data_IF_387003916900
#
_entry.id   IF_387003916900
#
_cell.length_a   1.000
_cell.length_b   1.000
_cell.length_c   1.000
_cell.angle_alpha   90.00
_cell.angle_beta   90.00
_cell.angle_gamma   90.00
#
_symmetry.space_group_name_H-M   'P 1'
#
loop_
_entity.id
_entity.type
_entity.pdbx_description
1 polymer ?
#
# COMPACT_ATOMS: atom_id res chain seq x y z
N UNK A 1 4.91 48.30 -53.54
CA UNK A 1 4.09 47.77 -53.02
C UNK A 1 4.41 47.72 -52.19
N UNK A 2 3.92 47.72 -50.52
CA UNK A 2 5.35 47.47 -49.23
C UNK A 2 5.32 46.06 -48.51
N UNK A 3 6.40 45.55 -49.03
CA UNK A 3 7.24 44.18 -48.10
C UNK A 3 6.34 43.81 -46.95
N UNK A 4 6.25 44.91 -46.56
CA UNK A 4 5.28 45.17 -44.74
C UNK A 4 4.33 44.33 -44.25
N UNK A 5 3.42 44.35 -45.30
CA UNK A 5 1.89 44.03 -44.99
C UNK A 5 2.37 42.32 -44.99
N UNK A 6 3.10 41.88 -45.90
CA UNK A 6 3.45 40.49 -45.98
C UNK A 6 3.69 39.65 -44.44
N UNK A 7 5.10 40.37 -44.24
CA UNK A 7 5.21 39.89 -43.12
C UNK A 7 4.80 40.42 -41.57
N UNK A 8 3.47 40.93 -41.59
CA UNK A 8 2.95 41.13 -40.35
C UNK A 8 1.90 39.70 -40.27
N UNK A 9 1.27 39.47 -41.72
CA UNK A 9 0.59 38.26 -41.79
C UNK A 9 0.97 37.45 -41.56
N UNK A 10 2.68 37.16 -41.49
CA UNK A 10 3.29 35.70 -41.31
C UNK A 10 3.25 35.61 -39.96
N UNK A 11 3.79 36.49 -39.27
CA UNK A 11 4.09 36.74 -38.01
C UNK A 11 2.32 36.17 -37.08
N UNK A 12 1.55 37.15 -37.62
CA UNK A 12 -0.08 36.53 -36.71
C UNK A 12 -0.25 34.95 -36.77
N UNK A 13 0.05 34.37 -38.19
CA UNK A 13 -0.20 33.20 -38.42
C UNK A 13 0.61 32.38 -37.53
N UNK A 14 1.72 32.76 -37.48
CA UNK A 14 2.94 31.87 -36.61
C UNK A 14 2.07 31.82 -35.30
N UNK A 15 1.98 33.19 -34.37
CA UNK A 15 1.26 33.34 -33.35
C UNK A 15 -0.27 32.32 -32.87
N UNK A 16 -1.23 32.93 -33.79
CA UNK A 16 -2.41 32.02 -34.07
C UNK A 16 -1.88 30.59 -34.01
N UNK A 17 -0.95 29.93 -34.79
CA UNK A 17 -0.48 28.18 -35.11
C UNK A 17 0.02 27.94 -33.63
N UNK A 18 0.83 28.61 -32.64
CA UNK A 18 1.05 28.66 -31.80
C UNK A 18 0.75 28.28 -30.67
N UNK A 19 -0.40 29.84 -30.48
CA UNK A 19 -1.60 29.25 -29.83
C UNK A 19 -2.64 28.40 -29.41
N UNK A 20 -2.89 27.93 -31.07
CA UNK A 20 -3.64 26.31 -31.47
C UNK A 20 -2.89 25.22 -30.88
N UNK A 21 -1.43 25.30 -31.22
CA UNK A 21 -0.36 23.84 -30.62
C UNK A 21 -0.56 23.89 -29.13
N UNK A 22 -0.85 25.10 -28.10
CA UNK A 22 -0.57 25.14 -27.18
C UNK A 22 -1.89 24.57 -26.33
N UNK A 23 -3.14 24.80 -27.14
CA UNK A 23 -4.69 24.54 -26.37
C UNK A 23 -4.76 23.07 -27.38
N UNK A 24 -3.84 22.51 -27.79
CA UNK A 24 -4.03 20.90 -28.39
C UNK A 24 -2.74 20.23 -27.85
N UNK A 25 -2.19 20.65 -26.41
CA UNK A 25 -1.84 19.54 -25.27
C UNK A 25 -3.02 19.23 -24.95
N UNK A 26 -2.83 17.42 -25.20
CA UNK A 26 -4.13 16.84 -24.71
C UNK A 26 -4.02 16.85 -23.15
N UNK A 27 -5.14 17.22 -22.94
CA UNK A 27 -5.49 17.38 -20.95
C UNK A 27 -5.80 15.90 -20.42
N UNK A 28 -4.79 14.95 -21.18
CA UNK A 28 -4.88 13.60 -20.52
C UNK A 28 -4.10 13.34 -19.42
N UNK A 29 -3.32 14.58 -18.95
CA UNK A 29 -2.99 14.28 -17.30
C UNK A 29 -3.58 14.83 -16.18
N UNK A 30 -4.76 15.14 -16.38
CA UNK A 30 -5.28 16.00 -14.85
C UNK A 30 -6.60 15.79 -14.93
N UNK A 31 -7.40 14.85 -15.92
CA UNK A 31 -8.45 14.46 -15.29
C UNK A 31 -9.05 12.94 -15.26
N UNK A 32 -8.42 12.22 -14.68
CA UNK A 32 -8.84 10.91 -14.21
C UNK A 32 -8.46 10.72 -12.94
N UNK A 33 -9.64 11.90 -12.31
CA UNK A 33 -10.05 11.74 -10.38
C UNK A 33 -11.31 12.20 -10.52
N UNK A 34 -12.67 11.25 -11.53
CA UNK A 34 -14.08 11.81 -11.48
C UNK A 34 -14.44 9.96 -11.22
N UNK A 35 -14.98 10.01 -10.29
CA UNK A 35 -15.78 9.62 -9.65
C UNK A 35 -16.37 8.26 -10.23
N UNK A 36 -15.00 7.12 -9.72
CA UNK A 36 -15.31 5.65 -10.22
C UNK A 36 -16.02 5.25 -8.38
N UNK A 37 -17.23 5.36 -8.19
CA UNK A 37 -17.44 3.64 -7.24
C UNK A 37 -16.59 3.03 -7.79
N UNK A 38 -15.39 3.06 -6.91
CA UNK A 38 -14.92 1.48 -6.95
C UNK A 38 -15.92 0.41 -7.28
N UNK A 39 -15.77 -0.32 -8.07
CA UNK A 39 -16.93 -1.63 -7.98
C UNK A 39 -15.68 -2.55 -6.96
N UNK A 40 -16.48 -3.23 -6.44
CA UNK A 40 -15.90 -3.82 -4.98
C UNK A 40 -14.30 -4.65 -6.06
N UNK A 41 -14.88 -5.04 -7.28
CA UNK A 41 -13.68 -6.01 -7.94
C UNK A 41 -12.27 -4.92 -8.11
N UNK A 42 -12.04 -3.69 -7.94
CA UNK A 42 -11.55 -2.83 -8.34
C UNK A 42 -10.71 -2.82 -6.76
N UNK A 43 -11.28 -2.51 -5.92
CA UNK A 43 -10.67 -2.50 -4.30
C UNK A 43 -9.23 -3.65 -4.02
N UNK A 44 -9.54 -4.50 -5.09
CA UNK A 44 -8.63 -5.94 -4.70
C UNK A 44 -7.78 -6.08 -5.96
N UNK A 45 -6.94 -5.04 -6.49
CA UNK A 45 -5.83 -5.66 -7.59
C UNK A 45 -4.75 -6.42 -7.15
N UNK A 46 -5.01 -7.78 -6.23
CA UNK A 46 -4.66 -8.42 -5.80
C UNK A 46 -4.84 -9.90 -6.10
N UNK A 47 -4.32 -10.89 -6.64
CA UNK A 47 -5.08 -11.98 -7.10
C UNK A 47 -4.91 -13.05 -5.57
N UNK A 48 -6.48 -13.45 -5.41
CA UNK A 48 -6.69 -14.04 -4.25
C UNK A 48 -5.80 -15.68 -4.25
N UNK A 49 -4.94 -16.22 -2.89
CA UNK A 49 -4.29 -17.18 -3.21
C UNK A 49 -4.66 -18.12 -1.62
N UNK A 50 -4.61 -19.34 -1.91
CA UNK A 50 -4.59 -20.18 -0.55
C UNK A 50 -2.80 -20.39 -0.15
N UNK A 51 -1.74 -19.95 -0.79
CA UNK A 51 -0.52 -19.95 -0.20
C UNK A 51 0.26 -18.59 -0.17
N UNK A 52 1.19 -18.58 0.64
CA UNK A 52 1.85 -17.93 1.08
C UNK A 52 3.15 -18.25 1.02
N UNK A 53 4.09 -17.70 0.19
CA UNK A 53 5.78 -18.27 0.51
C UNK A 53 6.77 -17.86 0.99
N UNK A 54 6.76 -18.62 2.20
CA UNK A 54 8.19 -18.01 2.96
C UNK A 54 9.29 -17.67 2.74
N UNK A 55 10.01 -16.22 2.78
CA UNK A 55 11.69 -16.27 2.23
C UNK A 55 11.92 -15.59 3.71
N UNK A 56 13.07 -16.57 4.21
CA UNK A 56 13.62 -16.74 5.40
C UNK A 56 14.86 -15.60 5.06
N UNK A 57 15.41 -15.12 6.69
CA UNK A 57 16.16 -14.06 6.61
C UNK A 57 16.16 -12.18 6.75
N UNK A 58 16.78 -11.32 6.77
CA UNK A 58 16.83 -9.82 6.67
C UNK A 58 17.52 -9.31 4.61
N UNK A 59 16.13 -9.53 4.32
CA UNK A 59 16.86 -8.65 2.48
C UNK A 59 17.41 -7.52 3.17
N UNK A 60 19.09 -7.71 2.37
CA UNK A 60 19.01 -6.12 2.64
C UNK A 60 19.79 -5.50 0.82
N UNK A 61 19.26 -4.51 0.92
CA UNK A 61 19.36 -3.83 -0.60
C UNK A 61 20.81 -3.12 -0.81
N UNK A 62 20.49 -2.21 -1.86
CA UNK A 62 22.07 -1.95 -1.94
C UNK A 62 22.60 -0.27 -1.51
N UNK A 63 24.19 -0.50 -0.96
CA UNK A 63 24.09 0.36 0.55
C UNK A 63 23.90 -0.10 1.33
N UNK A 64 23.33 -1.16 2.03
CA UNK A 64 23.00 -1.49 3.18
C UNK A 64 21.74 -1.14 3.75
N UNK A 65 21.24 0.14 2.90
CA UNK A 65 19.65 0.71 3.91
C UNK A 65 18.85 -0.42 3.92
N UNK A 66 18.05 -0.71 4.47
CA UNK A 66 17.03 -1.46 4.91
C UNK A 66 15.77 -1.00 3.75
N UNK A 67 15.52 -1.88 3.22
CA UNK A 67 14.06 -2.07 2.45
C UNK A 67 12.84 -1.97 2.93
N UNK A 68 12.90 -1.94 4.33
CA UNK A 68 11.90 -1.29 5.31
C UNK A 68 11.14 0.06 4.76
N UNK A 69 11.85 0.96 4.12
CA UNK A 69 11.42 2.35 3.41
C UNK A 69 10.23 1.99 2.48
N UNK A 70 11.08 1.31 0.93
CA UNK A 70 10.08 0.98 -0.10
C UNK A 70 8.88 0.08 0.59
N UNK A 71 9.33 -0.69 1.67
CA UNK A 71 8.46 -1.83 2.29
C UNK A 71 7.36 -0.86 2.79
N UNK A 72 7.84 0.14 3.68
CA UNK A 72 6.53 0.82 4.28
C UNK A 72 5.78 1.68 3.44
N UNK A 73 6.53 2.00 2.23
CA UNK A 73 5.83 2.72 0.95
C UNK A 73 4.65 1.78 0.80
N UNK A 74 5.18 0.90 0.23
CA UNK A 74 3.95 0.14 -0.84
C UNK A 74 3.12 0.17 0.14
N UNK A 75 3.25 -0.80 1.35
CA UNK A 75 2.24 -1.38 2.15
C UNK A 75 1.15 0.02 3.06
N UNK A 76 1.57 1.55 2.54
CA UNK A 76 0.78 2.16 3.25
C UNK A 76 -0.11 2.35 2.45
N UNK A 77 0.59 2.44 1.35
CA UNK A 77 -0.04 2.93 0.17
C UNK A 77 -1.36 2.27 -0.33
N UNK A 78 -0.87 1.01 -0.67
CA UNK A 78 -1.88 -0.06 -0.59
C UNK A 78 -3.18 -0.08 0.67
N UNK A 79 -2.64 -0.07 1.80
CA UNK A 79 -3.81 0.08 3.21
C UNK A 79 -4.53 1.40 3.02
N UNK A 80 -4.13 2.49 2.48
CA UNK A 80 -4.82 3.69 1.79
C UNK A 80 -5.86 3.63 1.02
N UNK A 81 -6.05 2.23 0.13
CA UNK A 81 -7.18 2.35 -0.55
C UNK A 81 -8.11 1.64 -0.35
N UNK A 82 -8.04 0.83 1.16
CA UNK A 82 -8.85 0.22 1.83
C UNK A 82 -10.11 0.86 2.67
N UNK A 83 -10.98 0.83 2.69
CA UNK A 83 -11.84 0.76 3.60
C UNK A 83 -11.20 0.84 5.25
N UNK A 84 -11.62 1.70 5.87
CA UNK A 84 -10.64 1.79 7.82
C UNK A 84 -10.92 0.45 8.44
N UNK A 85 -12.15 -0.57 8.37
CA UNK A 85 -12.19 -1.80 8.67
C UNK A 85 -11.76 -2.43 8.54
N UNK A 86 -11.56 -2.75 6.91
CA UNK A 86 -10.39 -3.50 5.92
C UNK A 86 -8.84 -3.55 5.79
N UNK A 87 -8.16 -2.15 6.72
CA UNK A 87 -7.09 -1.53 6.86
C UNK A 87 -6.82 -2.32 8.20
N UNK A 88 -7.22 -2.09 9.37
CA UNK A 88 -7.32 -3.17 10.80
C UNK A 88 -7.65 -4.48 10.43
N UNK A 89 -8.34 -5.12 9.24
CA UNK A 89 -8.29 -6.56 8.86
C UNK A 89 -6.92 -7.47 8.77
N UNK A 90 -6.89 -6.48 7.41
CA UNK A 90 -5.41 -7.03 6.27
C UNK A 90 -4.24 -6.65 7.77
N UNK A 91 -4.26 -6.38 8.33
CA UNK A 91 -2.62 -5.63 8.87
C UNK A 91 -2.81 -6.69 10.65
N UNK A 92 -3.94 -7.01 11.20
CA UNK A 92 -4.50 -7.67 12.19
C UNK A 92 -4.06 -9.51 11.86
N UNK A 93 -4.89 -9.97 10.68
CA UNK A 93 -4.73 -10.85 9.85
C UNK A 93 -2.90 -10.94 9.60
N UNK A 94 -2.71 -10.20 8.50
CA UNK A 94 -0.82 -10.16 8.54
C UNK A 94 0.28 -10.67 9.57
N UNK A 95 -0.76 -9.44 10.68
CA UNK A 95 0.66 -9.68 11.54
C UNK A 95 0.31 -11.19 12.29
N UNK A 96 -0.87 -11.68 12.87
CA UNK A 96 -1.27 -12.66 12.99
C UNK A 96 -0.34 -14.16 12.43
N UNK A 97 -0.75 -13.76 11.12
CA UNK A 97 -0.35 -14.87 10.25
C UNK A 97 1.33 -15.43 10.37
N UNK A 98 2.03 -14.29 10.17
CA UNK A 98 2.89 -14.16 10.42
C UNK A 98 3.98 -14.63 11.82
N UNK A 99 3.27 -14.35 12.65
CA UNK A 99 3.71 -14.76 13.53
C UNK A 99 3.25 -16.33 14.02
N UNK A 100 2.37 -16.44 13.51
CA UNK A 100 2.21 -18.10 13.75
C UNK A 100 2.59 -18.82 12.98
N UNK A 101 3.25 -18.54 12.00
CA UNK A 101 4.15 -18.89 10.69
C UNK A 101 5.64 -19.60 11.33
N UNK A 102 5.99 -18.20 12.38
CA UNK A 102 7.21 -17.82 13.07
C UNK A 102 7.44 -19.20 14.13
N UNK A 103 6.48 -19.64 14.65
CA UNK A 103 6.06 -20.00 15.87
C UNK A 103 6.34 -21.64 15.50
N UNK A 104 6.65 -21.67 14.05
CA UNK A 104 6.61 -23.16 13.60
C UNK A 104 8.02 -23.29 13.04
N UNK A 105 8.47 -24.74 13.73
CA UNK A 105 9.90 -25.62 13.62
C UNK A 105 9.76 -25.58 11.82
N UNK A 106 10.66 -25.34 11.37
CA UNK A 106 11.72 -25.97 9.46
C UNK A 106 10.34 -24.93 8.65
N UNK A 107 10.58 -23.90 9.02
CA UNK A 107 9.45 -23.61 7.54
C UNK A 107 10.49 -22.57 6.82
N UNK A 108 11.43 -22.12 6.95
CA UNK A 108 12.27 -22.16 6.40
C UNK A 108 12.76 -22.39 4.17
N UNK A 109 11.97 -20.80 3.58
CA UNK A 109 12.06 -21.05 2.27
C UNK A 109 11.05 -21.97 2.08
N UNK A 110 9.72 -22.04 2.92
CA UNK A 110 8.61 -23.57 2.35
C UNK A 110 7.51 -22.10 1.82
N UNK A 111 6.66 -23.20 1.07
CA UNK A 111 5.43 -22.27 0.49
C UNK A 111 3.82 -22.96 2.55
N UNK A 112 3.20 -22.21 2.24
CA UNK A 112 2.46 -22.66 3.08
C UNK A 112 1.12 -22.41 2.92
N UNK A 113 0.55 -23.17 2.75
CA UNK A 113 -0.80 -23.53 2.34
C UNK A 113 -1.94 -23.25 3.25
N UNK A 114 -3.11 -22.69 3.12
CA UNK A 114 -3.82 -23.53 4.26
C UNK A 114 -5.23 -23.91 2.78
N UNK A 115 -5.31 -25.23 3.74
CA UNK A 115 -6.64 -26.48 2.79
C UNK A 115 -7.95 -25.85 2.75
N UNK A 116 -8.46 -24.60 3.39
CA UNK A 116 -10.05 -24.55 3.57
C UNK A 116 -10.04 -22.37 3.90
N UNK A 117 -9.49 -21.38 2.95
CA UNK A 117 -9.39 -20.13 3.71
C UNK A 117 -10.42 -19.65 3.09
N UNK A 118 -11.08 -18.71 4.04
CA UNK A 118 -12.31 -18.00 3.42
C UNK A 118 -11.46 -16.88 2.29
N UNK A 119 -12.85 -16.24 1.61
CA UNK A 119 -12.47 -15.26 0.18
C UNK A 119 -11.47 -14.62 1.20
N UNK A 120 -12.07 -13.51 2.11
CA UNK A 120 -10.81 -12.75 2.90
C UNK A 120 -9.62 -13.32 3.15
N UNK A 121 -9.24 -14.66 3.89
CA UNK A 121 -8.44 -15.15 4.01
C UNK A 121 -7.51 -15.19 2.69
N UNK A 122 -8.10 -15.80 1.63
CA UNK A 122 -7.24 -15.44 0.26
C UNK A 122 -6.82 -14.22 -0.07
N UNK A 123 -7.39 -13.31 0.25
CA UNK A 123 -7.14 -11.99 -0.34
C UNK A 123 -6.21 -11.53 0.71
N UNK A 124 -6.10 -11.62 1.80
CA UNK A 124 -5.49 -11.25 2.80
C UNK A 124 -3.69 -12.09 2.77
N UNK A 125 -3.69 -12.92 2.57
CA UNK A 125 -3.02 -14.04 1.89
C UNK A 125 -2.21 -13.28 0.59
N UNK A 126 -3.00 -13.39 -0.40
CA UNK A 126 -2.56 -12.84 -1.86
C UNK A 126 -1.99 -11.45 -1.61
N UNK A 127 -2.56 -10.50 -0.60
CA UNK A 127 -2.03 -8.72 -0.34
C UNK A 127 -0.59 -9.42 0.50
N UNK A 128 -0.42 -10.37 1.23
CA UNK A 128 1.06 -10.05 2.12
C UNK A 128 1.96 -10.96 1.05
N UNK A 129 1.86 -11.18 -0.16
CA UNK A 129 2.63 -11.90 -0.66
C UNK A 129 2.74 -10.97 -1.75
N UNK A 130 1.95 -10.04 -2.18
CA UNK A 130 2.62 -9.00 -3.19
C UNK A 130 3.40 -7.42 -2.39
N UNK A 131 3.00 -7.74 -1.14
CA UNK A 131 3.75 -6.83 -0.01
C UNK A 131 5.03 -7.04 0.01
N UNK A 132 5.14 -8.46 0.53
CA UNK A 132 6.63 -8.64 0.14
C UNK A 132 7.43 -9.04 -1.43
N UNK A 133 7.13 -8.15 -2.20
CA UNK A 133 7.42 -8.57 -3.53
C UNK A 133 7.60 -7.28 -4.31
N UNK A 134 7.00 -6.28 -4.24
CA UNK A 134 6.93 -4.94 -4.23
C UNK A 134 7.27 -4.10 -3.27
N UNK A 135 8.09 -4.49 -2.10
CA UNK A 135 8.46 -3.53 -1.05
C UNK A 135 9.67 -3.91 -1.24
N UNK A 136 10.45 -4.30 -2.48
CA UNK A 136 11.92 -4.66 -2.58
C UNK A 136 12.47 -3.93 -3.55
N UNK A 137 13.23 -2.97 -3.37
CA UNK A 137 13.41 -1.72 -4.46
C UNK A 137 15.01 -2.59 -5.33
N UNK A 138 15.66 -3.62 -4.32
CA UNK A 138 16.54 -4.02 -4.80
C UNK A 138 17.26 -5.17 -4.07
N UNK A 139 16.46 -5.84 -3.54
CA UNK A 139 16.85 -6.89 -2.61
C UNK A 139 15.80 -8.09 -2.59
N UNK A 140 16.13 -9.30 -2.46
CA UNK A 140 15.38 -10.35 -2.19
C UNK A 140 13.64 -10.56 -0.98
N UNK A 141 12.87 -11.04 -1.59
CA UNK A 141 11.67 -10.92 -0.81
C UNK A 141 12.26 -11.24 1.04
N UNK A 142 11.73 -10.97 1.49
CA UNK A 142 12.03 -10.95 2.90
C UNK A 142 10.64 -11.05 3.73
N UNK A 143 9.94 -12.29 4.44
CA UNK A 143 8.97 -12.43 5.43
C UNK A 143 8.93 -11.81 6.96
N UNK A 144 10.95 -11.35 7.15
CA UNK A 144 11.16 -10.83 8.57
C UNK A 144 10.98 -9.27 8.55
N UNK A 145 11.11 -9.21 7.06
CA UNK A 145 11.42 -7.05 6.58
C UNK A 145 9.75 -7.10 6.83
N UNK A 146 9.05 -7.94 6.10
CA UNK A 146 7.61 -7.48 5.93
C UNK A 146 7.01 -7.55 7.50
N UNK A 147 7.37 -8.86 8.16
CA UNK A 147 6.46 -8.58 9.03
C UNK A 147 7.14 -7.16 10.25
N UNK A 148 8.18 -6.93 10.11
CA UNK A 148 8.93 -5.77 11.33
C UNK A 148 7.41 -4.52 10.66
N UNK A 149 7.04 -4.33 9.66
CA UNK A 149 6.82 -3.46 8.35
C UNK A 149 5.17 -3.53 9.23
N UNK A 150 4.59 -4.82 8.84
CA UNK A 150 3.24 -4.83 9.19
C UNK A 150 3.33 -4.39 10.67
N UNK A 151 4.13 -4.97 11.71
CA UNK A 151 4.09 -4.51 13.27
C UNK A 151 3.67 -3.17 13.19
N UNK A 152 4.88 -2.30 12.53
CA UNK A 152 4.85 -1.00 12.91
C UNK A 152 3.61 -0.50 12.36
N UNK A 153 3.22 -0.75 11.42
CA UNK A 153 2.06 0.17 10.71
C UNK A 153 0.61 -0.29 11.48
N UNK A 154 0.71 -1.52 12.30
CA UNK A 154 -0.25 -2.52 13.03
C UNK A 154 -0.86 -1.27 14.62
N UNK A 155 0.89 -0.85 14.96
CA UNK A 155 0.85 -0.25 15.95
C UNK A 155 0.41 1.12 15.21
N UNK A 156 0.56 2.12 14.68
CA UNK A 156 0.21 2.99 13.87
C UNK A 156 -1.35 3.16 13.75
N UNK A 157 -1.92 1.92 13.43
CA UNK A 157 -3.63 1.18 13.06
C UNK A 157 -4.18 2.37 14.49
N UNK A 158 -3.71 1.42 15.48
CA UNK A 158 -4.29 1.33 16.77
C UNK A 158 -4.07 2.57 17.63
N UNK A 159 -2.99 3.33 17.28
CA UNK A 159 -2.65 4.57 17.87
C UNK A 159 -3.49 6.14 17.27
N UNK A 160 -3.61 5.68 16.15
CA UNK A 160 -3.99 7.01 15.17
C UNK A 160 -4.74 6.90 14.09
N UNK A 161 -5.28 5.90 14.46
CA UNK A 161 -6.49 5.13 13.39
C UNK A 161 -6.25 4.99 12.04
N UNK A 162 -6.79 4.79 11.01
CA UNK A 162 -6.60 4.79 9.72
C UNK A 162 -6.15 5.06 8.83
N UNK A 163 -5.10 4.72 7.84
CA UNK A 163 -4.37 5.81 7.20
C UNK A 163 -5.03 6.41 5.90
N UNK A 164 -5.03 7.70 5.89
CA UNK A 164 -5.57 8.37 5.42
C UNK A 164 -5.08 9.58 4.26
N UNK A 165 -3.48 9.60 4.12
CA UNK A 165 -2.70 9.83 3.27
C UNK A 165 -1.44 9.28 2.70
N UNK A 166 -0.96 9.53 1.51
CA UNK A 166 0.23 8.86 0.97
C UNK A 166 1.63 8.71 2.06
N UNK A 167 2.50 8.02 1.47
CA UNK A 167 3.73 7.85 2.80
C UNK A 167 4.51 8.87 2.48
N UNK A 168 4.54 9.44 1.37
CA UNK A 168 5.31 10.82 1.02
C UNK A 168 5.34 11.63 1.51
N UNK A 169 3.92 12.16 1.78
CA UNK A 169 3.65 12.82 2.23
C UNK A 169 3.47 13.16 4.24
N UNK A 170 3.19 11.73 4.65
CA UNK A 170 3.91 11.53 6.06
C UNK A 170 5.32 11.25 6.17
N UNK A 171 6.33 11.37 5.72
CA UNK A 171 7.92 11.74 5.66
C UNK A 171 7.79 13.20 5.43
N UNK A 172 7.28 13.73 4.70
CA UNK A 172 7.68 15.12 4.53
C UNK A 172 6.79 16.00 5.93
N UNK A 173 5.94 15.86 6.47
CA UNK A 173 5.73 16.31 7.53
C UNK A 173 6.33 16.85 8.65
N UNK A 174 7.15 15.10 9.08
CA UNK A 174 7.93 14.62 10.41
C UNK A 174 9.70 15.64 9.94
N UNK A 175 9.57 15.50 8.90
CA UNK A 175 10.89 16.18 8.68
C UNK A 175 11.24 17.94 8.36
N UNK A 176 9.56 18.65 8.21
CA UNK A 176 9.73 19.90 7.64
C UNK A 176 9.10 20.60 9.22
N UNK A 177 8.54 19.68 9.80
CA UNK A 177 8.14 20.36 11.04
C UNK A 177 6.80 21.40 11.04
N UNK A 178 6.09 21.20 9.85
CA UNK A 178 5.03 22.14 9.65
C UNK A 178 3.84 21.65 10.45
N UNK A 179 3.72 22.58 11.10
CA UNK A 179 2.40 22.51 12.24
C UNK A 179 0.90 22.09 11.82
N UNK A 180 0.85 22.89 10.59
CA UNK A 180 -0.14 23.06 10.24
C UNK A 180 -0.55 21.81 8.96
N UNK A 181 -0.16 20.79 9.12
CA UNK A 181 -0.09 19.56 8.75
C UNK A 181 -0.94 18.77 9.35
N UNK A 182 -0.31 18.64 10.48
CA UNK A 182 -0.97 17.74 11.86
C UNK A 182 -2.06 17.67 12.22
N UNK A 183 -3.43 18.71 11.92
CA UNK A 183 -4.26 18.76 12.28
C UNK A 183 -5.40 18.63 10.77
N UNK A 184 -4.26 18.35 9.53
CA UNK A 184 -5.45 17.13 8.43
C UNK A 184 -5.23 15.84 9.00
N UNK A 185 -4.28 15.57 9.46
CA UNK A 185 -3.51 14.13 9.51
C UNK A 185 -4.29 13.30 10.62
N UNK A 186 -5.12 13.80 11.44
CA UNK A 186 -5.94 12.52 12.19
C UNK A 186 -7.06 12.12 11.39
N UNK A 187 -7.44 10.81 11.45
CA UNK A 187 -8.66 10.54 11.02
C UNK A 187 -10.05 10.73 11.25
N UNK A 188 -10.89 11.24 11.26
CA UNK A 188 -12.32 11.69 11.78
C UNK A 188 -12.84 10.81 12.89
N UNK A 189 -12.05 9.15 13.21
CA UNK A 189 -12.58 7.99 13.73
C UNK A 189 -12.73 8.75 15.11
N UNK A 190 -13.65 8.77 15.84
CA UNK A 190 -14.26 8.54 16.81
C UNK A 190 -13.45 7.85 17.82
N UNK A 191 -13.00 8.25 18.82
CA UNK A 191 -12.98 7.12 19.67
C UNK A 191 -13.10 5.55 20.12
N UNK A 192 -14.50 5.72 19.95
CA UNK A 192 -15.87 4.35 20.06
C UNK A 192 -15.69 3.77 18.69
N UNK A 193 -15.32 4.42 17.81
CA UNK A 193 -15.16 3.71 16.11
C UNK A 193 -13.60 3.25 16.14
N UNK A 194 -12.92 3.78 16.84
CA UNK A 194 -11.61 3.54 16.59
C UNK A 194 -11.18 1.92 17.73
N UNK A 195 -11.72 2.39 18.89
CA UNK A 195 -11.90 0.94 19.92
C UNK A 195 -12.74 -0.09 18.96
N UNK A 196 -13.90 0.22 18.41
CA UNK A 196 -14.55 -1.04 17.75
C UNK A 196 -13.34 -1.61 16.50
N UNK A 197 -12.33 -0.20 15.40
CA UNK A 197 -11.52 -1.32 14.80
C UNK A 197 -10.43 -1.97 15.32
N UNK A 198 -9.62 -1.51 16.74
CA UNK A 198 -8.99 -2.18 17.30
C UNK A 198 -9.27 -3.27 17.92
N UNK A 199 -10.62 -3.94 18.36
CA UNK A 199 -11.27 -5.12 18.58
C UNK A 199 -11.18 -5.99 17.09
N UNK A 200 -11.68 -5.35 16.10
CA UNK A 200 -11.53 -6.41 14.47
C UNK A 200 -9.99 -6.24 14.57
N UNK A 201 -8.95 -5.49 14.55
CA UNK A 201 -7.73 -6.05 14.52
C UNK A 201 -7.55 -7.09 15.08
N UNK A 202 -7.37 -7.48 16.34
CA UNK A 202 -7.11 -8.38 17.25
C UNK A 202 -7.98 -9.25 16.70
N UNK A 203 -9.67 -9.15 16.92
CA UNK A 203 -10.07 -10.46 16.11
C UNK A 203 -9.39 -11.24 14.80
N UNK A 204 -9.03 -10.65 13.75
CA UNK A 204 -8.30 -10.97 12.66
C UNK A 204 -6.97 -11.23 12.78
N UNK A 205 -5.89 -10.76 13.93
CA UNK A 205 -4.53 -11.07 14.48
C UNK A 205 -4.62 -12.45 14.94
N UNK A 206 -5.69 -13.00 15.79
CA UNK A 206 -5.62 -14.49 16.24
C UNK A 206 -6.37 -15.07 15.40
N UNK A 207 -7.45 -14.72 14.44
CA UNK A 207 -7.41 -15.77 13.08
C UNK A 207 -6.17 -16.09 12.44
N UNK A 208 -5.68 -15.08 11.85
CA UNK A 208 -4.19 -14.88 11.12
C UNK A 208 -3.33 -16.18 11.80
N UNK A 209 -2.88 -16.10 12.99
CA UNK A 209 -2.30 -16.68 14.02
C UNK A 209 -2.34 -17.98 13.65
N UNK A 210 -3.53 -18.42 14.51
CA UNK A 210 -4.26 -19.87 14.07
C UNK A 210 -3.78 -20.07 12.72
N UNK A 211 -4.92 -19.64 11.73
CA UNK A 211 -4.54 -20.20 10.22
C UNK A 211 -3.16 -20.51 9.72
N UNK A 212 -1.67 -19.63 10.69
CA UNK A 212 -0.54 -20.00 10.11
C UNK A 212 -0.06 -20.82 10.58
N UNK A 213 -0.23 -21.29 12.08
CA UNK A 213 0.11 -22.60 12.91
C UNK A 213 -0.72 -23.58 12.34
N UNK A 214 -1.49 -23.63 11.70
CA UNK A 214 -2.60 -24.87 11.10
C UNK A 214 -2.52 -25.05 9.83
N UNK A 215 -1.43 -24.09 8.88
CA UNK A 215 -1.00 -24.47 7.65
C UNK A 215 -0.49 -25.69 7.34
N UNK A 216 -0.56 -25.82 5.83
CA UNK A 216 0.39 -27.11 5.61
C UNK A 216 1.68 -26.36 4.73
N UNK A 217 2.94 -27.13 5.45
CA UNK A 217 4.15 -26.63 4.96
C UNK A 217 4.51 -27.66 3.34
N UNK A 218 4.98 -26.88 2.24
CA UNK A 218 5.26 -27.61 1.10
C UNK A 218 6.57 -27.20 0.49
N UNK A 219 7.24 -28.60 0.77
CA UNK A 219 8.57 -27.76 -0.88
C UNK A 219 8.01 -27.12 -1.91
#
# INVERSE_FOLDING_TARGET
MDNRTGWIMTISLIVVLSLLALLKKPLTGYLSRKNGVQTAAQRWAVTPTSYFQHYPGHGQGYSGYTDHAAMGYEVNDSLLQQSPEMQFALAGFALGFLEGIADRDGIGGKRVQILSPTMLDQHALGWLGLMQSKGIDNAPPSTQNLHTIINLIGRELRESGPVCIPYWEKWQSRNYGNPRQESLRRSRTTATKQQALVIHYEERREDGHRLGQSAVMTD
#
